data_IF_680877603128
#
_entry.id   IF_680877603128
#
_cell.length_a   1.000
_cell.length_b   1.000
_cell.length_c   1.000
_cell.angle_alpha   90.00
_cell.angle_beta   90.00
_cell.angle_gamma   90.00
#
_symmetry.space_group_name_H-M   'P 1'
#
loop_
_entity.id
_entity.type
_entity.pdbx_description
1 polymer ?
#
# COMPACT_ATOMS: atom_id res chain seq x y z
N UNK A 1 3.27 4.23 7.31
CA UNK A 1 3.57 3.23 5.71
C UNK A 1 1.71 3.41 5.30
N UNK A 2 1.84 3.62 4.30
CA UNK A 2 0.49 3.01 3.58
C UNK A 2 -0.51 2.11 3.99
N UNK A 3 -1.63 1.77 3.64
CA UNK A 3 -2.48 1.06 4.32
C UNK A 3 -4.15 1.19 3.87
N UNK A 4 -4.32 -0.10 4.03
CA UNK A 4 -6.36 -0.26 4.06
C UNK A 4 -6.73 -1.48 4.47
N UNK A 5 -8.22 -0.66 5.14
CA UNK A 5 -8.68 -1.64 5.36
C UNK A 5 -9.46 -2.25 4.27
N UNK A 6 -10.00 -3.53 4.14
CA UNK A 6 -10.65 -4.44 3.16
C UNK A 6 -11.96 -3.83 2.75
N UNK A 7 -12.97 -3.21 1.90
CA UNK A 7 -13.98 -2.69 1.97
C UNK A 7 -14.87 -4.10 1.91
N UNK A 8 -15.08 -4.77 2.03
CA UNK A 8 -16.09 -6.32 2.04
C UNK A 8 -15.50 -6.56 3.33
N UNK A 9 -14.60 -6.44 4.22
CA UNK A 9 -14.43 -7.35 5.17
C UNK A 9 -13.61 -6.30 6.61
N UNK A 10 -13.95 -5.21 7.00
CA UNK A 10 -13.69 -4.60 7.41
C UNK A 10 -12.31 -4.77 8.96
N UNK A 11 -12.80 -6.12 9.30
CA UNK A 11 -11.65 -6.68 10.38
C UNK A 11 -10.54 -7.30 9.51
N UNK A 12 -10.01 -6.71 8.11
CA UNK A 12 -8.44 -7.12 7.75
C UNK A 12 -8.31 -5.80 6.72
N UNK A 13 -7.08 -5.33 7.59
CA UNK A 13 -5.90 -4.38 7.55
C UNK A 13 -5.00 -4.72 6.68
N UNK A 14 -4.69 -4.31 5.46
CA UNK A 14 -2.82 -4.37 4.33
C UNK A 14 -2.50 -3.20 4.55
N UNK A 15 -1.31 -3.47 5.17
CA UNK A 15 -0.36 -2.90 5.69
C UNK A 15 1.16 -2.53 4.54
N UNK A 16 1.65 -1.48 4.14
CA UNK A 16 3.02 -1.73 3.73
C UNK A 16 3.88 -1.94 4.74
N UNK A 17 5.00 -2.73 4.67
CA UNK A 17 5.94 -2.54 5.84
C UNK A 17 7.18 -2.04 5.26
N UNK A 18 8.34 -2.28 6.74
CA UNK A 18 9.30 -1.33 6.26
C UNK A 18 10.83 -2.26 5.16
N UNK A 19 10.15 -3.54 4.56
CA UNK A 19 10.86 -4.43 3.98
C UNK A 19 10.15 -4.56 2.34
N UNK A 20 9.37 -3.17 2.21
CA UNK A 20 8.95 -3.39 1.09
C UNK A 20 7.33 -4.10 0.89
N UNK A 21 6.72 -5.15 1.60
CA UNK A 21 5.86 -6.10 1.65
C UNK A 21 4.86 -5.95 2.01
N UNK A 22 3.19 -6.12 1.87
CA UNK A 22 2.52 -6.02 2.27
C UNK A 22 2.05 -7.29 3.34
N UNK A 23 1.88 -6.48 4.78
CA UNK A 23 1.23 -7.17 5.85
C UNK A 23 0.12 -7.05 5.78
N UNK A 24 -1.16 -8.31 6.08
CA UNK A 24 -2.34 -8.83 6.09
C UNK A 24 -2.42 -9.00 7.19
N UNK A 25 -3.52 -8.35 8.31
CA UNK A 25 -3.72 -8.69 9.14
C UNK A 25 -5.15 -9.01 9.55
N UNK A 26 -5.79 -9.77 10.69
CA UNK A 26 -7.06 -9.89 11.19
C UNK A 26 -7.43 -9.52 12.80
N UNK A 27 -6.47 -8.76 13.14
CA UNK A 27 -6.37 -8.61 14.61
C UNK A 27 -6.13 -9.94 15.25
N UNK A 28 -6.06 -11.04 14.61
CA UNK A 28 -5.44 -12.04 15.51
C UNK A 28 -4.57 -12.75 15.00
N UNK A 29 -4.02 -13.18 13.24
CA UNK A 29 -3.79 -13.65 12.82
C UNK A 29 -2.53 -12.66 11.83
N UNK A 30 -1.30 -13.08 11.22
CA UNK A 30 -1.02 -12.50 9.78
C UNK A 30 -0.79 -13.19 8.89
N UNK A 31 -0.50 -12.28 7.90
CA UNK A 31 0.07 -12.83 6.79
C UNK A 31 1.04 -11.89 6.37
N UNK A 32 2.18 -12.24 5.43
CA UNK A 32 2.89 -11.01 4.52
C UNK A 32 3.66 -11.99 3.22
N UNK A 33 2.72 -10.92 2.36
CA UNK A 33 2.28 -10.83 0.64
C UNK A 33 3.83 -9.90 0.09
N UNK A 34 4.18 -10.13 -0.66
CA UNK A 34 4.77 -8.95 -1.79
C UNK A 34 3.64 -8.04 -2.45
N UNK A 35 4.25 -7.08 -3.02
CA UNK A 35 3.22 -5.90 -3.52
C UNK A 35 2.33 -6.54 -4.53
N UNK A 36 2.42 -7.64 -5.16
CA UNK A 36 1.77 -7.98 -5.87
C UNK A 36 0.90 -9.24 -5.78
N UNK A 37 0.88 -9.30 -4.37
CA UNK A 37 -0.12 -10.60 -3.35
C UNK A 37 0.28 -11.95 -3.32
N UNK A 38 1.67 -11.96 -3.81
CA UNK A 38 2.47 -13.38 -3.32
C UNK A 38 2.84 -13.97 -2.47
N UNK A 39 2.30 -15.03 -1.38
CA UNK A 39 2.51 -15.16 -0.28
C UNK A 39 4.24 -15.19 0.03
N UNK A 40 4.33 -15.08 1.41
CA UNK A 40 6.16 -15.06 1.68
C UNK A 40 5.95 -15.70 3.11
N UNK A 41 5.18 -15.36 4.03
CA UNK A 41 4.99 -15.84 5.82
C UNK A 41 3.82 -15.72 6.34
N UNK A 42 3.24 -16.55 7.37
CA UNK A 42 2.49 -16.28 7.88
C UNK A 42 1.14 -17.14 8.40
N UNK A 43 0.56 -16.92 8.73
CA UNK A 43 -0.71 -17.86 9.08
C UNK A 43 -2.27 -17.46 7.90
N UNK A 44 -2.18 -15.97 7.93
CA UNK A 44 -3.24 -15.96 6.52
C UNK A 44 -2.23 -16.18 5.15
N UNK A 45 -2.43 -16.35 4.51
CA UNK A 45 -2.33 -17.94 2.79
C UNK A 45 -2.89 -16.77 1.75
N UNK A 46 -3.93 -16.04 1.94
CA UNK A 46 -4.63 -15.34 1.27
C UNK A 46 -4.90 -13.81 1.20
N UNK A 47 -4.67 -13.21 0.49
CA UNK A 47 -4.90 -11.99 0.01
C UNK A 47 -5.75 -10.96 -0.98
N UNK A 48 -6.32 -10.38 -1.26
CA UNK A 48 -6.85 -9.42 -2.41
C UNK A 48 -5.20 -9.19 -3.05
N UNK A 49 -4.78 -9.50 -4.07
CA UNK A 49 -4.15 -9.10 -4.85
C UNK A 49 -3.75 -7.79 -5.39
N UNK A 50 -5.43 -7.05 -5.55
CA UNK A 50 -5.61 -5.57 -6.31
C UNK A 50 -5.22 -5.17 -4.95
N UNK A 51 -5.81 -4.92 -4.04
CA UNK A 51 -5.15 -4.38 -2.46
C UNK A 51 -3.65 -4.33 -2.11
N UNK A 52 -2.82 -5.12 -2.53
CA UNK A 52 -1.84 -5.85 -2.11
C UNK A 52 -0.92 -4.50 -3.18
N UNK A 53 -1.78 -4.63 -4.79
CA UNK A 53 -0.85 -3.53 -5.38
C UNK A 53 -1.19 -2.27 -5.23
N UNK A 54 -2.51 -1.97 -4.78
CA UNK A 54 -2.84 -0.65 -4.58
C UNK A 54 -1.99 -0.03 -3.36
N UNK A 55 -2.27 -0.74 -2.09
CA UNK A 55 -1.11 -0.23 -0.72
C UNK A 55 0.63 -0.28 -1.49
N UNK A 56 1.07 -0.77 -2.01
CA UNK A 56 2.74 -1.10 -2.71
C UNK A 56 2.25 -0.01 -3.70
N UNK A 57 2.04 0.78 -4.34
CA UNK A 57 1.85 1.43 -4.90
C UNK A 57 1.36 3.27 -4.80
N UNK A 58 0.70 3.31 -3.36
CA UNK A 58 -0.28 4.20 -3.21
C UNK A 58 0.96 5.04 -2.43
N UNK A 59 1.51 6.44 -3.13
CA UNK A 59 2.97 7.03 -2.19
C UNK A 59 2.10 7.72 -0.82
N UNK A 60 2.77 8.02 -0.02
CA UNK A 60 2.36 8.97 1.00
C UNK A 60 2.04 10.29 0.65
N UNK A 61 1.91 11.28 0.86
CA UNK A 61 1.09 12.28 1.04
C UNK A 61 2.11 13.40 0.66
N UNK A 62 3.82 13.06 1.22
CA UNK A 62 4.64 13.36 0.92
C UNK A 62 5.30 13.29 -0.59
N UNK A 63 5.63 11.91 -0.48
CA UNK A 63 5.97 11.96 -1.79
C UNK A 63 5.07 11.70 -3.08
N UNK A 64 3.89 11.97 -2.83
CA UNK A 64 2.71 12.71 -3.90
C UNK A 64 2.99 14.17 -4.18
N UNK A 65 3.08 14.72 -2.91
CA UNK A 65 3.63 16.28 -3.01
C UNK A 65 4.80 16.12 -4.21
N UNK A 66 6.06 15.58 -3.43
CA UNK A 66 7.53 15.90 -4.65
C UNK A 66 7.31 15.25 -6.07
N UNK A 67 5.90 14.78 -6.34
CA UNK A 67 5.63 13.67 -7.74
C UNK A 67 5.00 15.27 -8.32
N UNK A 68 4.13 15.79 -7.71
CA UNK A 68 3.52 16.73 -8.12
C UNK A 68 4.08 18.14 -8.63
N UNK A 69 5.31 18.48 -7.43
CA UNK A 69 6.12 19.47 -7.69
C UNK A 69 6.81 19.36 -9.31
N UNK A 70 7.80 18.23 -9.19
CA UNK A 70 8.02 17.68 -10.61
C UNK A 70 7.83 17.77 -11.68
N UNK A 71 6.16 17.53 -11.51
CA UNK A 71 5.42 17.63 -13.01
C UNK A 71 5.14 19.46 -13.14
N UNK A 72 4.86 20.55 -12.18
CA UNK A 72 5.12 21.21 -12.03
C UNK A 72 6.24 22.32 -12.32
N UNK A 73 7.12 21.73 -12.10
CA UNK A 73 8.59 22.40 -12.22
C UNK A 73 8.54 22.20 -14.39
N UNK A 74 8.03 20.62 -14.00
CA UNK A 74 8.42 20.21 -16.11
C UNK A 74 7.74 20.91 -16.72
N UNK A 75 6.49 21.16 -16.63
CA UNK A 75 5.83 21.37 -17.53
C UNK A 75 5.18 23.16 -17.36
N UNK A 76 5.78 23.57 -16.10
CA UNK A 76 5.58 25.37 -15.94
C UNK A 76 4.17 26.15 -15.79
N UNK A 77 3.75 24.94 -14.96
CA UNK A 77 2.81 25.65 -14.18
C UNK A 77 2.76 26.21 -12.78
N UNK A 78 3.13 27.57 -13.22
CA UNK A 78 3.70 28.11 -11.84
C UNK A 78 2.19 28.36 -10.67
N UNK A 79 2.41 27.65 -9.46
CA UNK A 79 1.85 28.04 -8.56
C UNK A 79 1.92 29.58 -8.53
N UNK A 80 0.33 30.21 -8.32
CA UNK A 80 0.40 31.86 -8.40
C UNK A 80 0.14 31.88 -6.81
#
# INVERSE_FOLDING_TARGET
MPSVTHPFNPNILYELDKDGNIRVSNGKKFGVFTTEGRHITGEIREADPQLCVWVGNNPDLEQQKARDERFTERHGFRKK
#
